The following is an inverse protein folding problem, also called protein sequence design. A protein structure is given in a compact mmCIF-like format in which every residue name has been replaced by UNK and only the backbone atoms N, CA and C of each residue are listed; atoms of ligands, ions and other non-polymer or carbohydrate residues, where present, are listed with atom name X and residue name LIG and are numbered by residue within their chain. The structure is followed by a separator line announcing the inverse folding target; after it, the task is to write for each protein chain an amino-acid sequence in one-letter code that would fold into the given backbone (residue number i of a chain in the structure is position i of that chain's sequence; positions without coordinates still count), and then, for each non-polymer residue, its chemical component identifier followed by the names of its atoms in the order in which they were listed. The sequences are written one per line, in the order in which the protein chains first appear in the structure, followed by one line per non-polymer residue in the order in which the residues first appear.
data_IF_101330783893
#
_entry.id   IF_101330783893
#
_cell.length_a   1.000
_cell.length_b   1.000
_cell.length_c   1.000
_cell.angle_alpha   90.00
_cell.angle_beta   90.00
_cell.angle_gamma   90.00
#
_symmetry.space_group_name_H-M   'P 1'
#
loop_
_entity.id
_entity.type
_entity.pdbx_description
1 polymer ?
#
# COMPACT_ATOMS: atom_id res chain seq x y z
N UNK A 1 41.56 -27.19 -1.16
CA UNK A 1 40.61 -26.71 -0.89
C UNK A 1 40.31 -25.62 -0.08
N UNK A 2 40.51 -24.70 -0.47
CA UNK A 2 40.30 -23.10 -0.03
C UNK A 2 39.36 -22.24 -1.33
N UNK A 3 38.52 -21.88 -1.12
CA UNK A 3 37.40 -20.90 -1.92
C UNK A 3 38.10 -19.33 -1.53
N UNK A 4 38.79 -18.96 -2.57
CA UNK A 4 38.84 -17.72 -2.07
C UNK A 4 37.51 -16.82 -2.58
N UNK A 5 36.70 -15.86 -1.33
CA UNK A 5 36.06 -15.13 -1.04
C UNK A 5 36.69 -14.24 -1.88
N UNK A 6 35.72 -13.67 -3.27
CA UNK A 6 36.69 -12.53 -3.96
C UNK A 6 35.87 -11.30 -3.28
N UNK A 7 36.76 -10.64 -3.30
CA UNK A 7 36.53 -9.22 -2.51
C UNK A 7 35.20 -8.75 -2.93
N UNK A 8 34.09 -7.88 -2.44
CA UNK A 8 33.32 -7.22 -2.59
C UNK A 8 33.65 -5.74 -3.28
N UNK A 9 34.26 -5.71 -4.32
CA UNK A 9 34.77 -4.33 -4.93
C UNK A 9 33.42 -2.97 -4.36
N UNK A 10 34.21 -2.58 -3.45
CA UNK A 10 33.33 -1.27 -3.07
C UNK A 10 33.23 -0.81 -4.76
N UNK A 11 33.05 -0.49 -6.18
CA UNK A 11 33.20 0.19 -6.89
C UNK A 11 33.02 1.51 -6.71
N UNK A 12 34.04 2.59 -6.42
CA UNK A 12 34.10 3.59 -6.78
C UNK A 12 33.18 4.84 -6.42
N UNK A 13 32.14 5.41 -5.43
CA UNK A 13 30.93 5.73 -5.51
C UNK A 13 31.47 7.47 -6.20
N UNK A 14 30.81 6.79 -7.58
CA UNK A 14 30.43 8.24 -8.79
C UNK A 14 29.64 8.80 -7.99
N UNK A 15 30.14 10.36 -7.51
CA UNK A 15 29.41 11.26 -7.57
C UNK A 15 27.76 11.29 -7.97
N UNK A 16 27.19 10.48 -7.76
CA UNK A 16 25.82 10.31 -8.21
C UNK A 16 25.41 12.26 -7.94
N UNK A 17 25.22 12.73 -9.34
CA UNK A 17 25.22 14.18 -9.42
C UNK A 17 23.38 13.95 -8.77
N UNK A 18 22.55 14.70 -7.79
CA UNK A 18 21.58 15.14 -7.56
C UNK A 18 20.36 14.47 -8.38
N UNK A 19 20.58 14.76 -9.47
CA UNK A 19 19.94 14.25 -10.85
C UNK A 19 19.52 12.86 -11.55
N UNK A 20 21.22 12.26 -10.79
CA UNK A 20 21.26 10.39 -11.03
C UNK A 20 21.06 9.95 -9.91
N UNK A 21 20.28 10.49 -9.24
CA UNK A 21 19.12 9.47 -7.75
C UNK A 21 18.52 8.55 -8.21
N UNK A 22 18.68 7.07 -7.97
CA UNK A 22 18.15 5.69 -8.37
C UNK A 22 16.49 6.04 -7.56
N UNK A 23 16.21 6.78 -6.58
CA UNK A 23 15.40 6.66 -5.63
C UNK A 23 14.02 7.98 -7.00
N UNK A 24 15.02 8.79 -6.96
CA UNK A 24 14.06 10.07 -8.12
C UNK A 24 13.50 8.74 -9.61
N UNK A 25 14.55 8.32 -10.06
CA UNK A 25 13.77 7.59 -11.50
C UNK A 25 12.94 6.60 -10.99
N UNK A 26 13.14 6.07 -10.03
CA UNK A 26 11.98 4.61 -9.52
C UNK A 26 10.50 4.93 -9.74
N UNK A 27 10.50 6.29 -9.18
CA UNK A 27 9.20 7.35 -8.10
C UNK A 27 8.93 8.21 -9.81
N UNK A 28 9.39 8.83 -10.80
CA UNK A 28 9.12 9.09 -11.53
C UNK A 28 8.15 8.27 -12.38
N UNK A 29 7.98 7.41 -12.92
CA UNK A 29 7.19 6.13 -13.51
C UNK A 29 6.36 6.14 -12.51
N UNK A 30 5.83 6.05 -11.55
CA UNK A 30 4.55 5.75 -10.55
C UNK A 30 4.05 7.14 -10.55
N UNK A 31 4.67 8.46 -10.84
CA UNK A 31 3.87 9.75 -10.64
C UNK A 31 3.11 9.70 -11.48
N UNK A 32 3.09 9.33 -12.73
CA UNK A 32 2.57 9.61 -14.42
C UNK A 32 0.78 9.03 -13.75
N UNK A 33 -0.16 10.02 -14.18
CA UNK A 33 -1.26 9.38 -13.97
C UNK A 33 -2.17 10.10 -14.92
N UNK A 34 -3.25 9.22 -15.33
CA UNK A 34 -3.81 9.50 -16.68
C UNK A 34 -4.25 10.80 -16.55
N UNK A 35 -4.01 11.95 -17.58
CA UNK A 35 -4.55 13.80 -17.83
C UNK A 35 -5.51 13.63 -17.86
N UNK A 36 -6.79 12.35 -17.97
CA UNK A 36 -8.32 12.68 -17.74
C UNK A 36 -8.92 12.07 -15.86
N UNK A 37 -7.76 11.83 -15.21
CA UNK A 37 -8.31 11.32 -14.27
C UNK A 37 -8.48 12.68 -13.09
N UNK A 38 -9.80 12.84 -12.13
CA UNK A 38 -10.13 13.51 -11.52
C UNK A 38 -8.57 14.03 -10.58
N UNK A 39 -8.02 13.20 -9.90
CA UNK A 39 -6.96 13.81 -8.95
C UNK A 39 -5.50 13.63 -9.82
N UNK A 40 -4.66 14.66 -9.90
CA UNK A 40 -3.26 14.75 -10.37
C UNK A 40 -2.36 14.10 -9.27
N UNK A 41 -2.60 14.80 -8.34
CA UNK A 41 -1.40 14.37 -7.29
C UNK A 41 -2.34 14.34 -5.93
N UNK A 42 -1.75 13.70 -4.72
CA UNK A 42 -2.18 13.46 -3.62
C UNK A 42 -1.77 14.41 -2.28
N UNK A 43 -0.94 15.42 -2.87
CA UNK A 43 -0.06 16.77 -2.45
C UNK A 43 0.82 15.95 -1.28
N UNK A 44 0.92 15.15 -1.37
CA UNK A 44 2.23 14.58 -0.08
C UNK A 44 3.04 13.38 -0.86
N UNK A 45 4.53 13.76 -0.42
CA UNK A 45 5.76 13.52 -1.01
C UNK A 45 5.58 11.57 -0.89
N UNK A 46 5.93 11.39 -2.10
CA UNK A 46 5.95 9.99 -1.86
C UNK A 46 4.84 8.79 -1.84
N UNK A 47 3.50 9.49 -1.37
CA UNK A 47 2.16 8.54 -2.05
C UNK A 47 2.05 9.00 -2.93
N UNK A 48 1.46 8.37 -4.24
CA UNK A 48 1.04 8.58 -5.07
C UNK A 48 -0.11 8.18 -5.73
N UNK A 49 -0.71 8.92 -6.35
CA UNK A 49 -2.11 8.67 -6.76
C UNK A 49 -2.27 7.12 -7.53
N UNK A 50 -4.01 6.51 -6.97
CA UNK A 50 -4.03 5.42 -7.66
C UNK A 50 -5.36 5.45 -8.44
N UNK A 51 -4.98 5.02 -9.51
CA UNK A 51 -6.28 5.77 -10.23
C UNK A 51 -7.15 4.17 -10.19
N UNK A 52 -7.50 3.43 -9.52
CA UNK A 52 -7.98 2.44 -9.45
C UNK A 52 -8.21 1.74 -8.05
N UNK A 53 -8.85 2.71 -7.03
CA UNK A 53 -8.70 2.61 -5.31
C UNK A 53 -10.11 1.17 -5.02
N UNK A 54 -11.10 1.62 -5.23
CA UNK A 54 -12.30 0.83 -5.30
C UNK A 54 -11.65 -1.10 -5.32
N UNK A 55 -11.04 -1.10 -6.91
CA UNK A 55 -10.20 -2.55 -6.88
C UNK A 55 -9.33 -3.09 -5.93
N UNK A 56 -8.45 -1.99 -6.10
CA UNK A 56 -7.16 -2.06 -5.01
C UNK A 56 -7.66 -2.23 -3.47
N UNK A 57 -8.70 -1.57 -2.65
CA UNK A 57 -9.21 -1.81 -1.75
C UNK A 57 -9.53 -3.08 -1.55
N UNK A 58 -10.01 -3.33 -2.80
CA UNK A 58 -11.24 -4.83 -2.67
C UNK A 58 -10.03 -5.67 -2.98
N UNK A 59 -9.25 -6.16 -3.49
CA UNK A 59 -8.01 -7.19 -3.62
C UNK A 59 -7.46 -7.32 -1.89
N UNK A 60 -7.29 -6.55 -1.46
CA UNK A 60 -6.16 -6.30 -0.06
C UNK A 60 -7.26 -6.45 0.99
N UNK A 61 -8.30 -6.45 1.15
CA UNK A 61 -9.46 -6.49 1.99
C UNK A 61 -9.48 -7.88 1.64
N UNK A 62 -9.53 -8.33 0.49
CA UNK A 62 -10.22 -9.77 0.28
C UNK A 62 -8.85 -10.77 0.54
N UNK A 63 -7.86 -10.25 0.53
CA UNK A 63 -6.20 -11.42 0.98
C UNK A 63 -6.18 -10.90 2.81
N UNK A 64 -6.71 -9.66 2.95
CA UNK A 64 -6.57 -10.13 4.69
C UNK A 64 -7.44 -10.62 5.34
N UNK A 65 -8.69 -10.59 4.80
CA UNK A 65 -9.69 -11.60 5.67
C UNK A 65 -9.14 -13.41 5.87
N UNK A 66 -8.80 -13.28 4.39
CA UNK A 66 -8.21 -14.74 4.40
C UNK A 66 -6.81 -14.97 4.94
N UNK A 67 -6.43 -13.64 5.17
CA UNK A 67 -4.96 -13.79 6.43
C UNK A 67 -5.81 -14.27 7.58
N UNK A 68 -6.52 -13.20 8.09
CA UNK A 68 -6.93 -13.90 9.46
C UNK A 68 -8.09 -14.80 9.75
N UNK A 69 -8.44 -15.87 8.91
CA UNK A 69 -8.98 -16.70 8.63
C UNK A 69 -8.32 -17.88 9.40
N UNK A 70 -7.06 -18.01 9.14
CA UNK A 70 -5.66 -18.88 10.09
C UNK A 70 -5.50 -18.50 11.73
N UNK A 71 -5.75 -16.79 11.96
CA UNK A 71 -5.57 -16.95 13.46
C UNK A 71 -7.29 -18.05 14.17
N UNK A 72 -6.72 -18.09 15.21
CA UNK A 72 -7.85 -18.95 16.35
C UNK A 72 -9.35 -17.52 16.70
N UNK A 73 -10.49 -18.26 16.85
CA UNK A 73 -11.83 -17.64 16.66
C UNK A 73 -11.72 -16.50 17.47
N UNK A 74 -11.58 -17.34 18.76
CA UNK A 74 -11.75 -16.17 19.76
C UNK A 74 -10.73 -15.37 19.94
N UNK A 75 -8.89 -15.12 19.21
CA UNK A 75 -8.30 -13.98 19.33
C UNK A 75 -8.99 -12.69 19.03
N UNK A 76 -8.76 -12.12 20.12
CA UNK A 76 -9.21 -10.75 19.75
C UNK A 76 -9.06 -9.76 18.97
N UNK A 77 -7.58 -9.76 18.63
CA UNK A 77 -7.27 -9.08 17.21
C UNK A 77 -7.96 -9.37 15.97
N UNK A 78 -8.02 -11.03 15.96
CA UNK A 78 -9.02 -11.17 14.34
C UNK A 78 -10.35 -10.89 14.78
N UNK A 79 -11.00 -10.67 15.65
CA UNK A 79 -12.41 -10.13 16.54
C UNK A 79 -12.55 -8.44 15.60
N UNK A 80 -11.90 -7.89 16.02
CA UNK A 80 -11.80 -6.81 15.56
C UNK A 80 -11.68 -6.36 14.39
N UNK A 81 -10.31 -7.00 14.15
CA UNK A 81 -10.16 -6.56 12.69
C UNK A 81 -10.86 -7.16 11.56
N UNK A 82 -11.57 -8.05 11.52
CA UNK A 82 -12.45 -8.76 11.03
C UNK A 82 -13.55 -7.70 10.88
N UNK A 83 -14.10 -7.18 12.26
CA UNK A 83 -15.75 -6.22 12.33
C UNK A 83 -15.12 -4.80 11.12
N UNK A 84 -13.89 -4.39 11.70
CA UNK A 84 -13.47 -3.58 10.65
C UNK A 84 -13.47 -3.67 9.68
N UNK A 85 -12.37 -4.75 9.00
CA UNK A 85 -12.45 -4.99 7.52
C UNK A 85 -13.42 -5.12 7.16
N UNK A 86 -14.54 -5.52 7.41
CA UNK A 86 -15.92 -6.49 6.65
C UNK A 86 -16.74 -4.73 6.88
N UNK A 87 -16.75 -3.32 7.63
CA UNK A 87 -17.44 -2.57 7.52
C UNK A 87 -16.94 -1.43 6.07
N UNK A 88 -15.41 -1.46 6.40
CA UNK A 88 -14.78 -0.70 5.15
C UNK A 88 -15.22 -1.40 3.70
N UNK A 89 -14.54 -2.74 3.75
CA UNK A 89 -15.25 -3.37 2.82
C UNK A 89 -16.44 -2.78 2.25
N UNK A 90 -17.18 -3.16 3.13
CA UNK A 90 -18.67 -2.60 2.11
C UNK A 90 -18.80 -1.59 2.29
N UNK A 91 -18.06 -0.18 3.06
CA UNK A 91 -18.54 0.59 2.31
C UNK A 91 -17.67 0.99 0.73
N UNK A 92 -16.34 0.26 0.39
CA UNK A 92 -15.82 0.15 -0.55
C UNK A 92 -16.53 -0.57 -1.77
N UNK A 93 -17.65 -0.99 -1.75
CA UNK A 93 -18.82 -1.68 -2.41
C UNK A 93 -19.86 -1.31 -2.72
N UNK A 94 -20.41 -0.19 -2.05
CA UNK A 94 -21.78 0.42 -1.42
C UNK A 94 -21.36 1.82 -2.68
N UNK A 95 -20.04 2.55 -2.43
CA UNK A 95 -20.01 4.22 -2.44
C UNK A 95 -19.23 3.71 -4.30
N UNK A 96 -19.71 4.48 -5.26
CA UNK A 96 -19.02 4.43 -6.41
C UNK A 96 -18.36 5.52 -6.67
N UNK A 97 -18.24 6.69 -5.72
CA UNK A 97 -17.14 8.00 -5.69
C UNK A 97 -16.34 8.11 -4.94
N UNK A 98 -15.21 8.61 -4.87
CA UNK A 98 -14.16 8.13 -4.50
C UNK A 98 -14.22 9.22 -3.30
N UNK A 99 -14.87 10.65 -3.61
CA UNK A 99 -14.70 11.41 -2.56
C UNK A 99 -15.58 11.15 -1.80
N UNK A 100 -16.43 10.56 -1.60
CA UNK A 100 -17.98 10.83 -0.78
C UNK A 100 -17.31 8.92 0.06
N UNK A 101 -16.49 8.15 -0.85
CA UNK A 101 -16.14 6.77 0.09
C UNK A 101 -15.26 7.68 0.94
N UNK A 102 -13.85 8.86 0.71
CA UNK A 102 -12.91 9.30 1.52
C UNK A 102 -13.85 9.94 2.50
N UNK A 103 -14.54 10.61 2.47
CA UNK A 103 -15.95 11.43 3.57
C UNK A 103 -16.67 10.14 4.52
N UNK A 104 -16.96 9.22 3.68
CA UNK A 104 -17.37 8.26 4.41
C UNK A 104 -16.64 7.40 5.83
N UNK A 105 -15.61 7.25 5.01
CA UNK A 105 -14.66 6.10 6.14
C UNK A 105 -13.76 7.46 6.86
N UNK A 106 -13.78 8.58 6.63
CA UNK A 106 -12.71 9.67 7.90
C UNK A 106 -11.41 9.51 7.88
N UNK A 107 -10.53 8.61 7.35
CA UNK A 107 -9.43 8.53 7.18
C UNK A 107 -8.32 9.14 6.95
N UNK A 108 -8.96 10.16 6.17
CA UNK A 108 -7.99 10.90 4.95
C UNK A 108 -7.86 10.61 3.49
N UNK A 109 -6.74 10.68 2.63
CA UNK A 109 -7.26 9.86 1.59
C UNK A 109 -7.41 8.71 1.19
N UNK A 110 -7.80 8.12 0.02
CA UNK A 110 -7.79 7.23 -0.19
C UNK A 110 -6.94 6.14 -0.79
N UNK A 111 -5.18 6.03 -1.18
CA UNK A 111 -4.43 5.91 -1.02
C UNK A 111 -3.67 5.84 0.56
N UNK A 112 -3.87 6.16 1.13
CA UNK A 112 -3.40 6.32 2.84
C UNK A 112 -4.16 5.33 3.24
N UNK A 113 -5.40 5.24 3.29
CA UNK A 113 -6.41 4.14 3.52
C UNK A 113 -5.76 2.99 2.96
N UNK A 114 -5.39 2.83 1.61
CA UNK A 114 -4.73 1.18 0.94
C UNK A 114 -3.28 1.03 1.60
N UNK A 115 -2.88 2.06 1.81
CA UNK A 115 -1.11 1.84 2.78
C UNK A 115 -1.35 0.95 3.96
N UNK A 116 -2.62 1.83 4.95
CA UNK A 116 -2.95 1.04 6.36
C UNK A 116 -3.13 -0.27 6.12
N UNK A 117 -4.08 -0.78 4.81
CA UNK A 117 -4.76 -1.81 4.48
C UNK A 117 -3.91 -2.83 4.17
N UNK A 118 -2.61 -2.22 3.35
CA UNK A 118 -0.88 -2.80 2.81
C UNK A 118 -0.64 -3.63 4.41
N UNK A 119 -0.56 -2.44 5.72
CA UNK A 119 0.52 -2.84 6.71
C UNK A 119 -0.26 -3.48 7.08
N UNK A 120 -1.65 -3.38 7.71
CA UNK A 120 -2.52 -4.87 8.39
C UNK A 120 -2.06 -5.86 7.79
N UNK A 121 -2.68 -6.07 6.26
CA UNK A 121 -2.28 -7.51 5.96
C UNK A 121 -0.40 -8.13 6.25
N UNK A 122 0.25 -7.10 6.03
CA UNK A 122 1.65 -7.74 6.69
C UNK A 122 1.81 -7.84 7.43
N UNK A 123 1.61 -7.10 8.73
CA UNK A 123 1.10 -7.50 10.30
C UNK A 123 0.27 -9.13 10.46
N UNK A 124 -0.33 -9.07 10.00
CA UNK A 124 -1.36 -10.41 10.06
C UNK A 124 -0.53 -11.38 9.78
N UNK A 125 0.72 -11.12 8.51
CA UNK A 125 1.16 -12.03 8.05
C UNK A 125 2.51 -12.62 8.95
N UNK A 126 2.77 -11.57 9.99
CA UNK A 126 3.69 -11.62 11.06
C UNK A 126 3.23 -12.29 12.05
N UNK A 127 2.23 -12.52 12.18
CA UNK A 127 1.90 -13.10 13.74
C UNK A 127 1.57 -14.18 13.43
N UNK A 128 1.71 -15.06 12.12
CA UNK A 128 1.93 -16.16 11.72
C UNK A 128 3.40 -16.98 11.90
#
# INVERSE_FOLDING_TARGET
MTSRLLPRSLSMTSIRTMYENPYVKRFKAKTKVSPDYHKQSTGLTGLFVEEHPHRALSVVYGRLLRALEKLPKDYAYRKYTEQVVRHRLNLVQTETDVLQLEQKIGMGQVEEVLQQAQFELETTRALF
#
